data_IF_113729619433
#
_entry.id   IF_113729619433
#
_cell.length_a   1.000
_cell.length_b   1.000
_cell.length_c   1.000
_cell.angle_alpha   90.00
_cell.angle_beta   90.00
_cell.angle_gamma   90.00
#
_symmetry.space_group_name_H-M   'P 1'
#
loop_
_entity.id
_entity.type
_entity.pdbx_description
1 polymer ?
#
# COMPACT_ATOMS: atom_id res chain seq x y z
N UNK A 1 11.70 6.16 -8.37
CA UNK A 1 10.86 6.65 -7.24
C UNK A 1 11.55 7.47 -6.06
N UNK A 2 11.29 8.28 -5.71
CA UNK A 2 11.57 9.32 -4.71
C UNK A 2 11.01 8.98 -3.30
N UNK A 3 11.37 9.37 -2.21
CA UNK A 3 10.71 9.51 -0.95
C UNK A 3 9.16 10.20 -0.53
N UNK A 4 9.46 11.23 -1.34
CA UNK A 4 8.08 11.99 -1.39
C UNK A 4 7.12 11.52 -2.56
N UNK A 5 7.38 10.49 -3.47
CA UNK A 5 6.38 9.45 -4.41
C UNK A 5 5.77 8.66 -3.63
N UNK A 6 6.78 8.02 -2.43
CA UNK A 6 6.49 6.79 -1.82
C UNK A 6 5.47 7.76 -0.26
N UNK A 7 5.80 8.91 -0.24
CA UNK A 7 4.68 9.42 0.71
C UNK A 7 3.18 9.61 0.14
N UNK A 8 3.38 10.11 -1.29
CA UNK A 8 1.80 10.20 -2.06
C UNK A 8 1.10 9.18 -1.97
N UNK A 9 1.94 7.63 -2.57
CA UNK A 9 1.37 6.43 -2.67
C UNK A 9 0.99 6.04 -1.40
N UNK A 10 1.75 6.47 0.16
CA UNK A 10 0.83 6.13 1.31
C UNK A 10 -0.62 6.74 1.87
N UNK A 11 -0.75 8.32 1.30
CA UNK A 11 -1.69 9.11 1.52
C UNK A 11 -3.07 8.24 0.80
N UNK A 12 -2.49 8.02 -0.74
CA UNK A 12 -3.62 7.06 -1.44
C UNK A 12 -3.53 5.67 -1.00
N UNK A 13 -3.19 5.27 -0.80
CA UNK A 13 -3.52 3.57 -0.54
C UNK A 13 -3.92 3.41 1.25
N UNK A 14 -4.14 4.69 1.99
CA UNK A 14 -4.64 4.66 3.08
C UNK A 14 -5.72 5.68 3.09
N UNK A 15 -5.82 6.06 1.89
CA UNK A 15 -7.36 6.88 2.15
C UNK A 15 -8.56 5.60 1.48
N UNK A 16 -7.40 4.99 0.73
CA UNK A 16 -8.65 3.46 -0.17
C UNK A 16 -8.70 2.64 1.07
N UNK A 17 -8.07 1.90 1.73
CA UNK A 17 -8.27 1.55 2.68
C UNK A 17 -8.94 1.31 3.59
N UNK A 18 -9.13 2.74 4.27
CA UNK A 18 -10.37 3.44 4.81
C UNK A 18 -11.39 3.48 4.20
N UNK A 19 -11.60 3.50 2.52
CA UNK A 19 -12.82 3.87 1.86
C UNK A 19 -13.12 2.16 1.71
N UNK A 20 -12.73 1.23 1.88
CA UNK A 20 -12.95 -0.18 1.68
C UNK A 20 -13.10 -0.73 3.17
N UNK A 21 -13.27 0.36 4.17
CA UNK A 21 -13.23 -0.53 5.86
C UNK A 21 -12.49 -1.22 6.50
N UNK A 22 -11.28 -1.21 5.43
CA UNK A 22 -10.18 -2.54 6.18
C UNK A 22 -9.57 -1.71 7.20
N UNK A 23 -9.87 -2.78 8.82
CA UNK A 23 -9.07 -2.05 9.99
C UNK A 23 -7.62 -1.58 10.27
N UNK A 24 -7.34 -1.01 10.84
CA UNK A 24 -5.78 -0.72 11.25
C UNK A 24 -5.19 -1.85 12.13
N UNK A 25 -4.45 -2.93 11.53
CA UNK A 25 -4.26 -3.96 12.47
C UNK A 25 -2.67 -4.65 11.96
N UNK A 26 -2.10 -4.83 12.81
CA UNK A 26 -0.90 -5.76 12.73
C UNK A 26 -1.33 -7.17 12.74
N UNK A 27 -0.67 -7.89 11.18
CA UNK A 27 -0.44 -9.36 11.79
C UNK A 27 0.02 -9.99 12.95
N UNK A 28 0.14 -10.80 13.56
CA UNK A 28 0.34 -11.76 14.66
C UNK A 28 0.89 -12.96 14.22
N UNK A 29 0.83 -13.81 13.18
CA UNK A 29 1.53 -15.06 12.77
C UNK A 29 2.32 -14.55 11.24
N UNK A 30 3.61 -15.03 11.44
CA UNK A 30 4.09 -15.01 10.18
C UNK A 30 4.58 -16.47 9.57
N UNK A 31 4.51 -17.67 10.35
CA UNK A 31 4.63 -18.84 10.24
C UNK A 31 3.47 -19.67 9.27
N UNK A 32 1.84 -18.68 9.25
CA UNK A 32 0.71 -19.43 8.64
C UNK A 32 0.24 -18.10 7.05
N UNK A 33 0.21 -19.17 6.04
CA UNK A 33 -0.78 -18.89 5.17
C UNK A 33 -1.93 -18.07 5.79
N UNK A 34 -1.75 -16.61 5.41
CA UNK A 34 -3.13 -15.85 5.80
C UNK A 34 -4.09 -15.97 4.70
N UNK A 35 -5.00 -16.81 4.55
CA UNK A 35 -5.99 -16.64 3.49
C UNK A 35 -6.96 -15.34 3.86
N UNK A 36 -7.54 -15.10 4.66
CA UNK A 36 -8.64 -14.15 4.95
C UNK A 36 -8.22 -12.37 4.63
N UNK A 37 -9.63 -12.14 3.69
CA UNK A 37 -8.99 -10.99 2.50
C UNK A 37 -8.87 -9.67 3.56
N UNK A 38 -9.90 -9.12 4.67
CA UNK A 38 -10.24 -8.71 5.62
C UNK A 38 -8.55 -8.24 6.32
N UNK A 39 -7.82 -9.64 7.08
CA UNK A 39 -6.67 -9.70 7.98
C UNK A 39 -5.49 -9.15 6.59
N UNK A 40 -5.62 -9.59 5.67
CA UNK A 40 -4.57 -9.36 4.83
C UNK A 40 -4.39 -7.66 4.36
N UNK A 41 -6.09 -6.89 3.96
CA UNK A 41 -6.16 -5.56 4.01
C UNK A 41 -5.80 -4.86 5.61
N UNK A 42 -6.46 -5.51 6.74
CA UNK A 42 -5.82 -5.03 7.61
C UNK A 42 -4.42 -4.33 7.83
N UNK A 43 -3.63 -5.64 7.45
CA UNK A 43 -2.14 -5.61 7.77
C UNK A 43 -1.46 -4.76 6.70
N UNK A 44 -2.19 -4.53 5.53
CA UNK A 44 -1.15 -3.56 4.72
C UNK A 44 -1.45 -2.10 5.21
N UNK A 45 -2.96 -2.33 5.54
CA UNK A 45 -3.33 -0.61 5.98
C UNK A 45 -2.17 -0.48 7.21
N UNK A 46 -2.16 -1.09 8.08
CA UNK A 46 -0.93 -0.92 9.22
C UNK A 46 0.38 -0.42 8.35
N UNK A 47 1.28 -1.50 7.31
CA UNK A 47 2.11 -1.39 6.94
C UNK A 47 1.97 -0.02 6.10
N UNK A 48 0.97 0.65 5.82
CA UNK A 48 1.42 1.74 5.08
C UNK A 48 1.43 2.67 5.96
N UNK A 49 1.40 3.54 7.30
CA UNK A 49 1.60 4.05 8.38
C UNK A 49 3.39 3.69 8.68
N UNK A 50 3.28 2.44 8.86
CA UNK A 50 4.69 2.47 9.29
C UNK A 50 5.62 2.85 8.14
N UNK A 51 5.44 2.52 7.13
CA UNK A 51 6.48 3.18 5.79
C UNK A 51 6.51 4.87 5.86
N UNK A 52 5.62 5.46 6.70
CA UNK A 52 6.18 6.82 7.26
C UNK A 52 7.04 6.89 7.89
N UNK A 53 7.24 5.98 8.80
CA UNK A 53 8.36 6.47 9.78
C UNK A 53 9.30 5.61 8.94
N UNK A 54 9.19 4.58 8.17
CA UNK A 54 10.92 4.13 7.61
C UNK A 54 11.06 5.48 6.90
N UNK A 55 10.13 6.58 6.24
CA UNK A 55 10.71 7.20 5.37
C UNK A 55 11.89 8.46 6.48
N UNK A 56 10.85 8.85 7.49
CA UNK A 56 11.27 9.77 8.31
C UNK A 56 12.61 9.39 8.79
N UNK A 57 13.56 7.80 9.18
CA UNK A 57 14.50 7.29 9.43
C UNK A 57 15.73 7.50 7.89
N UNK A 58 15.02 7.96 7.27
CA UNK A 58 15.95 7.92 5.56
C UNK A 58 16.09 6.77 5.28
N UNK A 59 15.47 5.24 5.54
CA UNK A 59 15.40 4.19 5.24
C UNK A 59 14.63 3.64 4.08
N UNK A 60 15.26 4.17 2.88
CA UNK A 60 14.49 4.26 2.03
C UNK A 60 14.15 2.47 0.90
N UNK A 61 15.72 2.00 1.16
CA UNK A 61 15.41 0.66 0.50
C UNK A 61 14.43 -0.14 1.26
N UNK A 62 14.54 -0.42 2.66
CA UNK A 62 13.40 -0.97 3.31
C UNK A 62 12.02 -0.65 2.76
N UNK A 63 11.83 0.58 2.78
CA UNK A 63 9.99 1.29 2.37
C UNK A 63 10.22 0.66 1.25
N UNK A 64 11.00 0.63 0.00
CA UNK A 64 10.67 0.00 -1.54
C UNK A 64 10.41 -1.23 -1.13
N UNK A 65 10.76 -2.10 -0.30
CA UNK A 65 10.57 -3.70 -0.29
C UNK A 65 9.22 -3.83 0.48
N UNK A 66 8.81 -3.21 1.59
CA UNK A 66 7.84 -3.04 2.10
C UNK A 66 6.47 -2.41 1.03
N UNK A 67 6.56 -1.63 0.21
CA UNK A 67 5.50 -0.76 -0.84
C UNK A 67 5.23 -2.15 -1.55
N UNK A 68 6.65 -2.42 -2.26
CA UNK A 68 6.40 -4.11 -3.28
C UNK A 68 5.44 -4.94 -2.76
N UNK A 69 5.43 -5.55 -1.20
CA UNK A 69 4.66 -6.33 -0.56
C UNK A 69 3.49 -5.92 -0.89
N UNK A 70 3.16 -4.68 -0.05
CA UNK A 70 1.56 -4.18 -0.23
C UNK A 70 1.22 -4.13 -1.79
N UNK A 71 1.66 -3.98 -2.78
CA UNK A 71 1.52 -3.75 -4.41
C UNK A 71 1.01 -5.19 -4.47
N UNK A 72 2.15 -6.41 -4.22
CA UNK A 72 1.83 -7.61 -4.05
C UNK A 72 0.78 -7.88 -3.41
N UNK A 73 0.58 -7.85 -2.34
CA UNK A 73 -1.22 -8.06 -1.97
C UNK A 73 -2.14 -6.85 -2.42
N UNK A 74 -2.05 -6.18 -3.05
CA UNK A 74 -3.39 -5.72 -4.10
C UNK A 74 -3.60 -6.60 -5.27
N UNK A 75 -2.45 -6.04 -5.73
CA UNK A 75 -2.88 -7.75 -7.22
C UNK A 75 -3.24 -8.69 -7.17
N UNK A 76 -2.88 -9.39 -5.78
CA UNK A 76 -2.87 -10.96 -5.40
C UNK A 76 -4.68 -10.84 -4.76
N UNK A 77 -5.58 -9.75 -4.81
CA UNK A 77 -6.61 -9.94 -3.90
C UNK A 77 -7.43 -8.99 -5.24
N UNK A 78 -6.64 -9.24 -6.41
CA UNK A 78 -7.41 -8.50 -7.55
C UNK A 78 -8.33 -7.11 -7.47
N UNK A 79 -7.49 -6.18 -6.76
CA UNK A 79 -7.99 -5.13 -6.36
C UNK A 79 -7.26 -4.28 -7.25
N UNK A 80 -6.35 -4.80 -7.98
CA UNK A 80 -5.22 -3.68 -9.24
C UNK A 80 -4.44 -4.52 -9.92
N UNK A 81 -4.68 -3.85 -10.97
CA UNK A 81 -3.47 -4.49 -11.95
C UNK A 81 -2.11 -3.98 -11.97
N UNK A 82 -1.35 -5.00 -12.85
CA UNK A 82 0.09 -4.86 -12.20
C UNK A 82 0.01 -3.41 -12.99
N UNK A 83 -0.68 -3.10 -14.20
CA UNK A 83 -0.55 -1.57 -15.08
C UNK A 83 -0.97 -0.53 -14.42
N UNK A 84 -1.90 -0.58 -13.49
CA UNK A 84 -2.51 0.42 -12.51
C UNK A 84 -1.40 0.80 -11.04
N UNK A 85 -0.47 -0.82 -10.69
CA UNK A 85 0.35 -0.14 -9.49
C UNK A 85 1.84 -0.04 -10.37
N UNK A 86 1.96 -0.17 -11.30
CA UNK A 86 3.43 0.48 -12.06
C UNK A 86 2.88 1.71 -12.82
N UNK A 87 1.77 2.39 -12.94
CA UNK A 87 1.50 3.87 -13.01
C UNK A 87 0.98 4.71 -11.94
N UNK A 88 0.97 3.74 -10.92
CA UNK A 88 1.07 4.26 -9.44
C UNK A 88 2.52 4.92 -8.59
N UNK A 89 3.59 4.17 -9.71
CA UNK A 89 5.39 4.35 -8.93
C UNK A 89 5.72 5.41 -9.78
N UNK A 90 5.35 5.77 -11.19
CA UNK A 90 5.58 6.70 -12.07
C UNK A 90 5.51 8.07 -11.40
N UNK A 91 6.84 9.33 -11.78
CA UNK A 91 6.49 10.22 -11.34
C UNK A 91 5.33 11.07 -11.95
N UNK A 92 4.28 11.52 -10.71
CA UNK A 92 2.88 12.42 -11.44
C UNK A 92 2.91 13.48 -11.80
N UNK A 93 2.14 13.96 -12.81
CA UNK A 93 1.98 15.45 -13.24
C UNK A 93 1.01 15.77 -12.17
N UNK A 94 -0.12 14.88 -11.76
CA UNK A 94 -1.55 15.25 -11.34
C UNK A 94 -1.37 14.20 -9.88
N UNK A 95 -1.08 14.36 -8.36
CA UNK A 95 -1.09 13.86 -7.53
C UNK A 95 -2.98 13.33 -6.86
N UNK A 96 -3.66 13.90 -7.28
CA UNK A 96 -4.98 14.04 -7.26
C UNK A 96 -5.81 12.45 -7.65
N UNK A 97 -5.48 11.49 -8.56
CA UNK A 97 -5.98 10.74 -8.89
C UNK A 97 -6.26 9.81 -8.20
N UNK A 98 -7.58 9.32 -7.68
CA UNK A 98 -8.35 8.61 -6.68
C UNK A 98 -7.89 7.23 -7.49
N UNK A 99 -8.12 6.44 -6.74
CA UNK A 99 -8.47 4.79 -7.03
C UNK A 99 -10.30 4.93 -7.39
N UNK A 100 -11.04 5.99 -7.36
CA UNK A 100 -12.28 5.76 -8.10
C UNK A 100 -12.65 4.92 -9.66
N UNK A 101 -11.99 3.87 -9.76
CA UNK A 101 -13.26 3.30 -10.81
C UNK A 101 -13.69 1.73 -10.06
N UNK A 102 -14.85 2.05 -9.53
CA UNK A 102 -15.30 0.29 -8.92
C UNK A 102 -16.64 0.63 -10.43
N UNK A 103 -16.10 -0.52 -10.93
CA UNK A 103 -17.20 -1.40 -11.86
C UNK A 103 -17.98 -1.58 -11.35
#
# INVERSE_FOLDING_TARGET
MTAEKVKEMMSKYQKFLFLLGAPIAKCDTYDRRIIDRQTILGHIHYLSYEIDGLLAENRLEKSFRWLGFIQGCWFALGLRSLDDLKNDSKPTDNPNQLWLKLD
#
